data_IF_491526185851
#
_entry.id   IF_491526185851
#
_cell.length_a   1.000
_cell.length_b   1.000
_cell.length_c   1.000
_cell.angle_alpha   90.00
_cell.angle_beta   90.00
_cell.angle_gamma   90.00
#
_symmetry.space_group_name_H-M   'P 1'
#
loop_
_entity.id
_entity.type
_entity.pdbx_description
1 polymer ?
#
# COMPACT_ATOMS: atom_id res chain seq x y z
N UNK A 1 16.85 -2.96 -4.21
CA UNK A 1 16.48 -3.92 -5.53
C UNK A 1 15.55 -2.99 -6.41
N UNK A 2 15.11 -4.00 -7.92
CA UNK A 2 14.17 -3.34 -8.81
C UNK A 2 13.15 -2.85 -7.60
N UNK A 3 12.90 -3.86 -6.95
CA UNK A 3 11.41 -3.79 -6.36
C UNK A 3 11.49 -2.81 -5.39
N UNK A 4 11.86 -2.14 -4.83
CA UNK A 4 12.30 -0.82 -3.79
C UNK A 4 11.78 0.23 -4.62
N UNK A 5 12.34 0.26 -5.95
CA UNK A 5 11.94 1.33 -6.84
C UNK A 5 10.80 1.40 -6.96
N UNK A 6 9.93 0.35 -7.80
CA UNK A 6 8.98 0.28 -7.97
C UNK A 6 7.71 0.41 -6.90
N UNK A 7 8.46 -0.13 -5.53
CA UNK A 7 7.30 0.14 -4.48
C UNK A 7 7.43 1.54 -4.10
N UNK A 8 8.35 2.52 -4.21
CA UNK A 8 8.65 3.83 -3.51
C UNK A 8 7.72 4.80 -4.60
N UNK A 9 8.29 4.76 -6.27
CA UNK A 9 7.22 4.64 -6.80
C UNK A 9 5.51 4.76 -6.75
N UNK A 10 4.77 3.73 -6.53
CA UNK A 10 4.08 3.14 -6.25
C UNK A 10 3.30 4.24 -5.34
N UNK A 11 3.73 4.55 -3.98
CA UNK A 11 3.64 4.59 -3.20
C UNK A 11 3.68 6.71 -3.23
N UNK A 12 4.74 6.73 -3.94
CA UNK A 12 4.27 8.36 -4.61
C UNK A 12 3.21 8.66 -5.20
N UNK A 13 3.02 7.69 -6.48
CA UNK A 13 1.63 7.69 -6.88
C UNK A 13 0.33 7.66 -6.33
N UNK A 14 0.08 6.76 -5.32
CA UNK A 14 -0.64 6.79 -4.35
C UNK A 14 -1.05 8.32 -3.44
N UNK A 15 0.37 8.35 -3.13
CA UNK A 15 0.41 9.84 -2.37
C UNK A 15 -0.26 10.67 -3.03
N UNK A 16 0.36 11.24 -3.88
CA UNK A 16 0.04 12.30 -5.38
C UNK A 16 -1.91 12.23 -5.47
N UNK A 17 -2.48 11.02 -5.56
CA UNK A 17 -3.58 11.15 -5.87
C UNK A 17 -5.07 11.02 -4.64
N UNK A 18 -4.23 9.95 -3.43
CA UNK A 18 -4.85 10.31 -1.82
C UNK A 18 -4.37 10.30 -0.81
N UNK A 19 -3.24 11.52 -0.44
CA UNK A 19 -2.61 11.45 0.41
C UNK A 19 -3.21 10.78 1.82
N UNK A 20 -2.66 9.51 1.98
CA UNK A 20 -3.65 8.61 3.06
C UNK A 20 -2.76 8.62 4.29
N UNK A 21 -3.17 8.48 5.39
CA UNK A 21 -2.70 8.18 6.56
C UNK A 21 -2.09 7.08 6.99
N UNK A 22 -1.54 6.09 6.07
CA UNK A 22 -0.89 5.10 5.80
C UNK A 22 0.68 5.20 5.55
N UNK A 23 1.26 4.22 6.17
CA UNK A 23 2.79 4.03 6.05
C UNK A 23 2.91 2.55 5.60
N UNK A 24 3.69 2.34 4.22
CA UNK A 24 4.10 0.93 3.98
C UNK A 24 5.71 0.73 4.67
N UNK A 25 5.92 -0.82 5.24
CA UNK A 25 7.26 -0.60 6.16
C UNK A 25 7.51 -2.24 5.21
N UNK A 26 9.02 -1.87 4.93
CA UNK A 26 9.99 -2.74 4.08
C UNK A 26 10.29 -3.62 4.83
N UNK A 27 10.67 -5.24 4.49
CA UNK A 27 11.36 -6.56 5.48
C UNK A 27 12.81 -5.68 5.79
N UNK A 28 13.48 -4.65 5.45
CA UNK A 28 14.27 -4.54 5.61
C UNK A 28 14.35 -2.74 6.90
N UNK A 29 13.41 -2.33 6.94
CA UNK A 29 13.12 -1.06 8.08
C UNK A 29 12.49 0.08 7.38
N UNK A 30 12.82 0.00 5.80
CA UNK A 30 12.89 1.01 4.94
C UNK A 30 11.39 1.19 5.20
N UNK A 31 11.05 3.10 5.24
CA UNK A 31 9.56 3.01 5.62
C UNK A 31 9.41 4.42 4.88
N UNK A 32 7.58 3.75 4.43
CA UNK A 32 7.11 4.97 2.66
C UNK A 32 5.66 5.24 3.36
N UNK A 33 5.82 7.03 3.00
CA UNK A 33 4.48 7.25 3.86
C UNK A 33 3.29 7.29 2.38
N UNK A 34 2.24 7.53 2.98
CA UNK A 34 0.89 7.43 1.36
C UNK A 34 0.71 8.90 2.06
N UNK A 35 1.44 9.69 2.22
CA UNK A 35 0.45 11.20 2.31
C UNK A 35 1.55 11.96 3.94
N UNK A 36 1.29 12.85 4.21
CA UNK A 36 1.29 13.58 4.97
C UNK A 36 0.53 13.73 6.07
N UNK A 37 1.18 13.43 7.69
CA UNK A 37 0.66 12.94 8.95
C UNK A 37 1.72 12.92 10.10
N UNK A 38 1.19 12.87 11.19
CA UNK A 38 1.58 12.96 12.28
C UNK A 38 2.25 11.54 13.00
N UNK A 39 0.97 10.78 12.73
CA UNK A 39 1.66 9.70 12.43
C UNK A 39 0.45 8.63 11.91
N UNK A 40 1.09 7.72 11.49
CA UNK A 40 0.21 6.55 10.49
C UNK A 40 -1.01 6.28 11.45
N UNK A 41 -2.15 6.14 10.68
CA UNK A 41 -3.46 5.11 10.94
C UNK A 41 -3.33 4.03 10.77
N UNK A 42 -2.62 3.29 9.48
CA UNK A 42 -2.25 2.24 9.30
C UNK A 42 -0.79 2.19 8.61
N UNK A 43 -0.26 0.83 9.09
CA UNK A 43 1.01 0.43 9.05
C UNK A 43 0.61 -0.65 8.07
N UNK A 44 1.39 -0.86 6.75
CA UNK A 44 1.39 -2.08 5.91
C UNK A 44 2.77 -2.84 5.92
N UNK A 45 2.70 -3.66 7.00
CA UNK A 45 3.95 -4.88 6.96
C UNK A 45 4.57 -5.59 6.03
N UNK A 46 5.68 -5.36 4.90
CA UNK A 46 5.78 -6.43 3.91
C UNK A 46 6.43 -7.71 4.87
N UNK A 47 5.98 -8.44 4.76
CA UNK A 47 6.98 -9.56 5.47
C UNK A 47 7.04 -10.62 4.10
N UNK A 48 7.22 -10.32 3.26
CA UNK A 48 7.50 -11.24 1.99
C UNK A 48 7.65 -10.58 0.45
N UNK A 49 8.67 -11.04 -0.16
CA UNK A 49 9.23 -10.22 -1.60
C UNK A 49 7.87 -10.76 -2.24
N UNK A 50 7.53 -11.98 -2.46
CA UNK A 50 5.72 -12.56 -3.02
C UNK A 50 4.66 -11.97 -2.14
N UNK A 51 4.45 -10.54 -1.62
CA UNK A 51 3.99 -9.41 -1.80
C UNK A 51 3.89 -8.21 -2.92
N UNK A 52 5.09 -8.28 -3.17
CA UNK A 52 5.09 -6.97 -4.36
C UNK A 52 4.38 -7.00 -5.38
N UNK A 53 4.40 -8.38 -6.35
CA UNK A 53 3.41 -7.84 -7.17
C UNK A 53 1.78 -7.65 -7.23
N UNK A 54 1.42 -8.40 -5.83
CA UNK A 54 -0.20 -8.05 -5.28
C UNK A 54 -0.26 -6.44 -4.64
N UNK A 55 0.77 -5.70 -4.05
CA UNK A 55 0.94 -4.16 -3.56
C UNK A 55 0.82 -3.94 -5.22
N UNK A 56 1.54 -3.43 -6.14
CA UNK A 56 2.04 -3.19 -7.12
C UNK A 56 0.85 -2.80 -7.87
N UNK A 57 0.21 -3.87 -7.60
CA UNK A 57 -1.54 -3.63 -8.28
C UNK A 57 -2.44 -3.73 -6.81
N UNK A 58 -2.96 -2.70 -6.65
CA UNK A 58 -3.59 -2.81 -5.06
C UNK A 58 -5.23 -3.12 -5.67
N UNK A 59 -5.45 -3.78 -5.53
CA UNK A 59 -7.33 -3.88 -5.49
C UNK A 59 -7.21 -4.49 -4.02
N UNK A 60 -8.75 -4.71 -3.92
CA UNK A 60 -9.52 -5.53 -2.84
C UNK A 60 -8.77 -6.96 -2.56
N UNK A 61 -9.40 -7.35 -3.72
CA UNK A 61 -8.55 -9.17 -3.89
C UNK A 61 -7.36 -9.30 -3.66
N UNK A 62 -6.27 -8.25 -4.17
CA UNK A 62 -4.52 -8.81 -3.83
C UNK A 62 -4.54 -7.96 -2.39
N UNK A 63 -5.21 -7.09 -2.07
CA UNK A 63 -4.78 -6.49 -0.26
C UNK A 63 -5.26 -7.87 0.44
N UNK A 64 -6.14 -8.06 0.38
CA UNK A 64 -7.08 -8.94 1.04
C UNK A 64 -6.23 -10.45 1.21
N UNK A 65 -5.89 -10.85 -0.53
CA UNK A 65 -5.00 -11.73 -0.54
C UNK A 65 -3.61 -11.68 0.09
N UNK A 66 -2.96 -10.67 0.08
CA UNK A 66 -1.59 -10.61 0.69
C UNK A 66 -1.59 -10.62 2.08
N UNK A 67 -2.98 -9.71 3.06
CA UNK A 67 -3.05 -10.19 4.38
C UNK A 67 -3.15 -11.78 4.57
N UNK A 68 -4.42 -12.52 3.93
CA UNK A 68 -4.75 -13.50 4.45
C UNK A 68 -3.81 -15.01 4.13
N UNK A 69 -2.48 -14.71 3.00
CA UNK A 69 -1.55 -15.26 3.24
C UNK A 69 -0.49 -15.00 3.84
N UNK A 70 -0.58 -13.95 4.47
CA UNK A 70 0.76 -13.93 5.57
C UNK A 70 1.58 -13.21 5.07
N UNK A 71 1.63 -12.46 3.78
CA UNK A 71 2.55 -11.95 2.93
C UNK A 71 2.58 -10.47 3.71
N UNK A 72 1.80 -9.57 3.90
CA UNK A 72 1.73 -8.45 4.39
C UNK A 72 1.38 -8.75 5.58
N UNK A 73 1.45 -7.88 6.87
CA UNK A 73 0.40 -7.89 8.08
C UNK A 73 0.15 -6.29 8.22
N UNK A 74 -1.25 -5.98 8.73
CA UNK A 74 -1.67 -4.80 8.53
C UNK A 74 -2.32 -4.46 10.06
N UNK A 75 -1.86 -3.43 10.76
CA UNK A 75 -1.91 -2.60 12.04
C UNK A 75 -2.88 -1.63 12.02
N UNK A 76 -3.52 -1.26 12.90
CA UNK A 76 -4.62 0.19 12.91
C UNK A 76 -5.79 -0.26 13.14
N UNK A 77 -7.04 0.48 13.30
CA UNK A 77 -8.06 0.20 13.73
C UNK A 77 -9.17 0.11 12.37
N UNK A 78 -9.77 -1.52 12.41
CA UNK A 78 -10.21 -2.00 11.80
C UNK A 78 -10.98 -0.85 10.76
N UNK A 79 -11.88 0.12 11.08
CA UNK A 79 -12.16 1.05 10.22
C UNK A 79 -11.46 1.86 9.46
N UNK A 80 -9.98 1.97 10.29
CA UNK A 80 -9.16 2.75 8.65
C UNK A 80 -8.57 1.84 8.50
N UNK A 81 -8.29 0.73 8.72
CA UNK A 81 -7.93 -0.20 7.30
C UNK A 81 -8.82 -0.45 6.42
N UNK A 82 -10.17 -0.37 6.78
CA UNK A 82 -11.15 -0.49 5.76
C UNK A 82 -11.19 0.32 4.69
N UNK A 83 -11.39 1.65 5.01
CA UNK A 83 -11.15 3.10 4.55
C UNK A 83 -9.97 2.70 3.52
N UNK A 84 -8.70 2.99 4.37
CA UNK A 84 -7.73 3.13 3.69
C UNK A 84 -7.10 2.07 2.54
N UNK A 85 -7.97 0.74 2.69
CA UNK A 85 -7.99 -0.51 1.65
C UNK A 85 -8.96 -0.15 0.55
N UNK A 86 -9.71 0.88 0.72
CA UNK A 86 -10.66 0.87 -0.52
C UNK A 86 -9.76 2.23 -1.27
N UNK A 87 -9.33 3.14 -0.48
CA UNK A 87 -8.90 3.98 -1.22
C UNK A 87 -7.56 4.26 -1.77
N UNK A 88 -6.58 2.84 -1.66
CA UNK A 88 -5.74 2.60 -2.16
C UNK A 88 -6.28 1.80 -3.53
N UNK A 89 -7.16 0.82 -3.42
CA UNK A 89 -7.63 0.02 -4.60
C UNK A 89 -8.28 1.05 -5.70
N UNK A 90 -8.77 2.26 -5.16
CA UNK A 90 -9.22 3.36 -5.91
C UNK A 90 -8.30 3.76 -7.14
N UNK A 91 -7.16 4.09 -6.22
CA UNK A 91 -5.90 4.72 -6.72
C UNK A 91 -5.08 4.37 -7.85
N UNK A 92 -5.23 2.73 -8.00
CA UNK A 92 -4.63 2.23 -8.92
C UNK A 92 -5.49 1.89 -10.10
N UNK A 93 -6.93 1.87 -10.10
CA UNK A 93 -7.65 2.07 -11.06
C UNK A 93 -7.92 3.26 -12.07
N UNK A 94 -7.51 4.08 -11.30
CA UNK A 94 -7.33 5.67 -12.17
C UNK A 94 -6.05 5.93 -12.70
N UNK A 95 -4.96 5.33 -12.47
CA UNK A 95 -3.67 5.21 -13.08
C UNK A 95 -4.00 4.49 -14.42
N UNK A 96 -4.83 3.05 -14.63
CA UNK A 96 -4.97 2.23 -15.64
C UNK A 96 -6.17 3.25 -16.41
N UNK A 97 -6.45 3.73 -16.10
CA UNK A 97 -7.50 5.14 -17.17
C UNK A 97 -7.08 6.01 -17.75
N UNK A 98 -5.87 6.33 -17.18
CA UNK A 98 -5.68 7.72 -17.89
C UNK A 98 -4.17 7.12 -18.90
N UNK A 99 -3.73 5.50 -18.74
CA UNK A 99 -2.75 5.17 -19.76
C UNK A 99 -3.22 4.79 -20.68
N UNK A 100 -4.42 5.06 -21.11
CA UNK A 100 -5.39 4.70 -22.59
C UNK A 100 -5.44 5.57 -23.14
#
# INVERSE_FOLDING_TARGET
MFWDKKLAQWVEEAKAKANLPARLVLSDGQQHDFGTFAAPQVALKVNSASALPLLLEPSLDNLGEAYVKGKIDIEGKLSDIINIGYSLARSSEDARFLSR
#
